data_IF_427007910580
#
_entry.id   IF_427007910580
#
_cell.length_a   1.000
_cell.length_b   1.000
_cell.length_c   1.000
_cell.angle_alpha   90.00
_cell.angle_beta   90.00
_cell.angle_gamma   90.00
#
_symmetry.space_group_name_H-M   'P 1'
#
loop_
_entity.id
_entity.type
_entity.pdbx_description
1 polymer ?
#
# COMPACT_ATOMS: atom_id res chain seq x y z
N UNK A 1 19.76 -6.99 -19.60
CA UNK A 1 18.24 -5.94 -19.00
C UNK A 1 18.46 -5.62 -17.79
N UNK A 2 18.55 -4.16 -17.72
CA UNK A 2 18.51 -3.75 -16.47
C UNK A 2 17.05 -3.92 -16.09
N UNK A 3 16.64 -4.26 -14.68
CA UNK A 3 15.51 -4.76 -14.36
C UNK A 3 15.22 -3.08 -13.80
N UNK A 4 13.48 -3.46 -14.41
CA UNK A 4 12.71 -1.81 -14.17
C UNK A 4 12.72 -1.71 -12.90
N UNK A 5 12.95 -0.28 -12.36
CA UNK A 5 12.60 0.26 -11.41
C UNK A 5 11.42 -0.39 -10.61
N UNK A 6 11.55 -1.12 -9.54
CA UNK A 6 10.49 -1.77 -8.52
C UNK A 6 9.78 -0.53 -8.06
N UNK A 7 8.61 -0.66 -8.65
CA UNK A 7 7.42 0.36 -7.49
C UNK A 7 7.09 0.10 -6.70
N UNK A 8 7.14 0.64 -4.94
CA UNK A 8 6.44 0.55 -4.14
C UNK A 8 5.27 0.62 -4.06
N UNK A 9 4.60 -0.73 -3.88
CA UNK A 9 3.05 -0.69 -3.96
C UNK A 9 2.25 -0.97 -2.49
N UNK A 10 1.33 0.40 -2.76
CA UNK A 10 1.01 0.60 -1.07
C UNK A 10 -0.78 0.44 -1.17
N UNK A 11 -1.30 -0.73 -0.59
CA UNK A 11 -2.41 -1.22 -0.57
C UNK A 11 -3.54 -0.42 0.16
N UNK A 12 -4.34 0.48 0.16
CA UNK A 12 -5.00 1.91 0.67
C UNK A 12 -6.60 1.71 0.83
N UNK A 13 -7.15 1.82 1.91
CA UNK A 13 -8.27 1.95 1.90
C UNK A 13 -8.93 3.11 1.53
N UNK A 14 -9.93 3.14 0.28
CA UNK A 14 -10.72 3.86 -0.37
C UNK A 14 -10.79 5.22 0.28
N UNK A 15 -10.65 5.69 0.74
CA UNK A 15 -11.24 7.53 1.78
C UNK A 15 -9.94 8.64 1.17
N UNK A 16 -10.32 9.69 1.20
CA UNK A 16 -9.68 10.66 0.58
C UNK A 16 -8.95 11.11 1.64
N UNK A 17 -8.99 11.49 2.92
CA UNK A 17 -8.54 11.35 3.73
C UNK A 17 -7.20 10.68 3.87
N UNK A 18 -6.66 9.17 4.02
CA UNK A 18 -6.23 8.37 4.24
C UNK A 18 -5.35 8.37 3.08
N UNK A 19 -5.72 8.58 2.13
CA UNK A 19 -4.83 8.55 0.41
C UNK A 19 -4.20 10.11 0.66
N UNK A 20 -4.40 11.35 1.65
CA UNK A 20 -4.00 12.29 1.62
C UNK A 20 -3.03 12.47 2.65
N UNK A 21 -3.33 11.69 3.45
CA UNK A 21 -2.50 11.27 4.69
C UNK A 21 -1.25 10.76 4.36
N UNK A 22 -1.50 9.12 3.76
CA UNK A 22 -0.41 8.39 3.23
C UNK A 22 0.52 8.99 2.34
N UNK A 23 0.46 10.08 1.31
CA UNK A 23 1.03 10.89 0.09
C UNK A 23 1.95 11.85 0.86
N UNK A 24 1.41 12.45 1.87
CA UNK A 24 1.99 13.29 3.04
C UNK A 24 3.19 12.43 3.69
N UNK A 25 2.73 11.38 4.58
CA UNK A 25 3.47 10.99 4.94
C UNK A 25 4.87 9.97 4.16
N UNK A 26 4.70 9.09 3.24
CA UNK A 26 5.94 8.98 2.01
C UNK A 26 6.60 10.64 1.67
N UNK A 27 5.87 11.39 1.34
CA UNK A 27 6.57 12.39 0.62
C UNK A 27 7.63 13.31 2.06
N UNK A 28 6.95 13.36 3.31
CA UNK A 28 7.71 13.13 3.86
C UNK A 28 9.08 12.33 4.54
N UNK A 29 8.54 11.17 4.49
CA UNK A 29 10.00 10.03 4.23
C UNK A 29 11.12 10.47 3.66
N UNK A 30 10.14 10.52 2.23
CA UNK A 30 11.59 10.90 1.01
C UNK A 30 12.89 12.21 1.09
N UNK A 31 12.12 13.13 1.63
CA UNK A 31 12.55 14.28 1.95
C UNK A 31 13.71 14.07 3.50
N UNK A 32 12.86 13.20 4.29
CA UNK A 32 14.14 12.96 5.75
C UNK A 32 14.97 11.97 5.56
N UNK A 33 14.94 11.27 4.47
CA UNK A 33 15.77 9.64 4.14
C UNK A 33 16.63 10.12 2.91
N UNK A 34 15.76 10.82 1.90
CA UNK A 34 16.35 10.81 0.65
C UNK A 34 16.15 9.51 -0.38
N UNK A 35 15.40 8.90 -0.08
CA UNK A 35 14.42 7.37 -0.59
C UNK A 35 14.52 7.96 -2.14
N UNK A 36 15.08 7.18 -2.94
CA UNK A 36 14.76 7.90 -4.22
C UNK A 36 13.54 6.61 -4.86
N UNK A 37 12.94 5.89 -3.98
CA UNK A 37 11.81 4.73 -4.23
C UNK A 37 10.59 5.13 -4.91
N UNK A 38 10.07 5.02 -6.44
CA UNK A 38 8.84 5.29 -6.73
C UNK A 38 7.82 4.60 -5.95
N UNK A 39 6.29 5.46 -5.45
CA UNK A 39 5.63 5.10 -4.92
C UNK A 39 4.24 4.63 -5.47
N UNK A 40 3.29 3.89 -5.37
CA UNK A 40 1.90 3.53 -6.39
C UNK A 40 1.19 2.99 -5.04
N UNK A 41 0.22 4.22 -4.79
CA UNK A 41 -0.99 3.98 -3.79
C UNK A 41 -2.24 3.69 -4.56
N UNK A 42 -2.43 2.69 -3.90
CA UNK A 42 -4.10 2.09 -4.97
C UNK A 42 -4.96 2.43 -3.92
N UNK A 43 -6.01 3.11 -4.27
CA UNK A 43 -7.23 2.84 -3.40
C UNK A 43 -8.34 2.08 -4.13
N UNK A 44 -8.84 1.52 -2.90
CA UNK A 44 -9.49 -0.12 -2.91
C UNK A 44 -10.71 0.44 -1.54
N UNK A 45 -11.96 -0.35 -2.15
CA UNK A 45 -12.71 -0.42 -1.02
C UNK A 45 -12.26 -1.53 -0.47
N UNK A 46 -13.29 -1.81 0.76
CA UNK A 46 -12.60 -2.95 2.18
C UNK A 46 -12.76 -4.25 1.72
N UNK A 47 -13.85 -4.50 0.85
CA UNK A 47 -13.92 -5.95 0.28
C UNK A 47 -13.03 -6.35 -0.53
N UNK A 48 -12.71 -5.49 -1.70
CA UNK A 48 -11.61 -5.37 -2.48
C UNK A 48 -10.70 -5.18 -1.94
N UNK A 49 -10.16 -4.71 -1.07
CA UNK A 49 -8.73 -4.71 -0.28
C UNK A 49 -8.71 -5.82 1.09
N UNK A 50 -9.36 -6.26 1.20
CA UNK A 50 -9.44 -7.57 2.44
C UNK A 50 -9.25 -8.83 1.01
N UNK A 51 -10.33 -8.96 -0.04
CA UNK A 51 -9.62 -9.70 -1.00
C UNK A 51 -8.52 -9.72 -1.54
N UNK A 52 -7.86 -8.99 -1.88
CA UNK A 52 -6.46 -8.63 -2.32
C UNK A 52 -5.22 -8.85 -1.58
N UNK A 53 -5.78 -8.44 -0.43
CA UNK A 53 -4.48 -8.50 0.82
C UNK A 53 -4.15 -9.71 1.36
N UNK A 54 -5.80 -10.26 1.44
CA UNK A 54 -5.96 -11.80 2.63
C UNK A 54 -6.40 -12.82 1.52
N UNK A 55 -7.43 -12.69 0.69
CA UNK A 55 -8.06 -13.97 0.04
C UNK A 55 -6.95 -14.53 -1.20
N UNK A 56 -6.25 -13.54 -1.58
CA UNK A 56 -5.68 -13.59 -2.68
C UNK A 56 -3.86 -13.36 -2.36
N UNK A 57 -3.89 -13.71 -1.15
CA UNK A 57 -2.73 -13.57 -0.35
C UNK A 57 -1.28 -12.48 -1.15
N UNK A 58 -1.46 -11.43 -1.16
CA UNK A 58 -1.22 -10.38 -2.06
C UNK A 58 -0.37 -9.65 -1.51
N UNK A 59 0.11 -9.72 0.05
CA UNK A 59 0.99 -9.23 1.26
C UNK A 59 1.89 -10.31 0.64
N UNK A 60 1.41 -11.55 0.99
CA UNK A 60 2.22 -12.91 0.91
C UNK A 60 3.26 -13.03 -0.31
N UNK A 61 2.43 -12.63 -1.34
CA UNK A 61 3.57 -12.72 -2.61
C UNK A 61 3.81 -12.12 -3.08
N UNK A 62 3.76 -10.76 -2.32
CA UNK A 62 4.83 -9.27 -3.30
C UNK A 62 3.56 -8.41 -3.95
N UNK A 63 2.79 -9.17 -4.60
CA UNK A 63 1.82 -7.47 -5.15
C UNK A 63 1.86 -6.99 -4.42
N UNK A 64 1.64 -6.95 -2.91
CA UNK A 64 1.68 -5.53 -1.85
C UNK A 64 3.13 -5.10 -1.04
N UNK A 65 3.65 -4.49 -1.30
CA UNK A 65 4.50 -4.17 -0.07
C UNK A 65 3.84 -4.04 1.07
N UNK A 66 3.12 -2.85 0.92
CA UNK A 66 2.26 -2.09 2.44
C UNK A 66 0.76 -2.21 2.09
N UNK A 67 0.06 -2.17 3.23
CA UNK A 67 -1.42 -1.85 2.95
C UNK A 67 -1.80 -1.51 4.61
N UNK A 68 -2.81 -0.57 4.53
CA UNK A 68 -3.61 0.29 5.40
C UNK A 68 -5.08 -0.35 5.44
N UNK A 69 -5.22 -0.88 6.40
CA UNK A 69 -6.12 -1.56 6.81
C UNK A 69 -6.64 -1.71 8.08
N UNK A 70 -7.62 -1.48 8.56
CA UNK A 70 -8.55 -1.53 9.82
C UNK A 70 -7.91 -3.01 10.48
N UNK A 71 -7.63 -3.21 11.70
CA UNK A 71 -7.21 -4.56 12.59
C UNK A 71 -8.69 -5.07 12.34
N UNK A 72 -9.94 -4.93 12.51
CA UNK A 72 -11.46 -5.26 12.49
C UNK A 72 -11.16 -6.76 11.32
N UNK A 73 -10.63 -6.22 9.99
CA UNK A 73 -10.46 -7.17 9.14
C UNK A 73 -9.21 -8.08 9.14
N UNK A 74 -8.34 -7.43 10.26
CA UNK A 74 -7.06 -9.60 10.12
C UNK A 74 -7.54 -10.32 10.94
N UNK A 75 -8.62 -10.20 11.97
CA UNK A 75 -9.10 -11.22 12.42
C UNK A 75 -9.66 -12.41 11.73
N UNK A 76 -9.97 -11.96 10.26
CA UNK A 76 -10.27 -13.23 9.72
C UNK A 76 -9.53 -13.55 8.76
N UNK A 77 -8.13 -13.22 8.65
CA UNK A 77 -7.38 -13.56 8.26
C UNK A 77 -6.89 -15.18 8.10
#
# INVERSE_FOLDING_TARGET
>A
MTPEPAVFRIAVRQFGPFESALAKLWDGFCQQTGCPLAVEMVPMDLPELHASLLTNKGLQNGTWDVAHLNTDWLAEA
#
